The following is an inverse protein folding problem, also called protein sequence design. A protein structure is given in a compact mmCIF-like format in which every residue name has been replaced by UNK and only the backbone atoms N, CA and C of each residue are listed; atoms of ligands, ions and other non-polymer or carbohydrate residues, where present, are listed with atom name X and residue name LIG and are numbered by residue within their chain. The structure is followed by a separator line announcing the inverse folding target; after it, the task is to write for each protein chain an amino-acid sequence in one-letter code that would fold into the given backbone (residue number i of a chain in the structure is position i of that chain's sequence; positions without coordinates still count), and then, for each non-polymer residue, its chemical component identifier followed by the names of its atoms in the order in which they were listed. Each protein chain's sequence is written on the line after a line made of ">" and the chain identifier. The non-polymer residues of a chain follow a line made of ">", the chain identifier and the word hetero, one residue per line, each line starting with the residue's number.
data_IF_973254860505
#
_entry.id   IF_973254860505
#
_cell.length_a   1.000
_cell.length_b   1.000
_cell.length_c   1.000
_cell.angle_alpha   90.00
_cell.angle_beta   90.00
_cell.angle_gamma   90.00
#
_symmetry.space_group_name_H-M   'P 1'
#
loop_
_entity.id
_entity.type
_entity.pdbx_description
1 polymer ?
#
# COMPACT_ATOMS: atom_id res chain seq x y z
N UNK A 1 5.71 -8.64 9.31
CA UNK A 1 4.91 -7.58 9.70
C UNK A 1 5.91 -6.80 10.17
N UNK A 2 6.45 -6.50 11.86
CA UNK A 2 7.19 -5.72 12.38
C UNK A 2 8.15 -4.94 11.36
N UNK A 3 9.07 -5.30 10.49
CA UNK A 3 10.14 -4.88 9.80
C UNK A 3 9.61 -4.39 8.45
N UNK A 4 8.67 -4.61 8.19
CA UNK A 4 7.68 -4.02 6.81
C UNK A 4 6.68 -2.62 7.08
N UNK A 5 6.35 -3.07 8.72
CA UNK A 5 5.60 -1.76 9.19
C UNK A 5 6.37 -0.70 9.60
N UNK A 6 7.63 -0.91 9.75
CA UNK A 6 8.35 0.02 10.34
C UNK A 6 9.53 0.77 9.07
N UNK A 7 9.68 0.33 8.15
CA UNK A 7 10.15 0.54 6.74
C UNK A 7 8.84 2.03 5.96
N UNK A 8 8.03 0.87 5.82
CA UNK A 8 6.73 1.88 5.87
C UNK A 8 6.17 2.74 6.66
N UNK A 9 5.95 2.92 7.84
CA UNK A 9 6.08 4.45 8.27
C UNK A 9 6.83 4.99 8.79
N UNK A 10 8.09 4.96 8.95
CA UNK A 10 9.36 5.25 9.02
C UNK A 10 10.28 6.01 7.56
N UNK A 11 9.71 5.08 6.17
CA UNK A 11 10.72 5.89 5.30
C UNK A 11 9.85 6.47 4.05
N UNK A 12 8.59 5.25 4.44
CA UNK A 12 7.85 5.54 2.19
C UNK A 12 6.88 6.38 3.14
N UNK A 13 6.32 5.87 4.02
CA UNK A 13 4.80 7.25 4.11
C UNK A 13 5.17 8.51 4.39
N UNK A 14 6.09 8.85 5.29
CA UNK A 14 6.31 10.44 5.73
C UNK A 14 7.08 10.53 4.47
N UNK A 15 7.58 10.31 3.53
CA UNK A 15 8.40 10.95 2.55
C UNK A 15 7.51 11.15 0.89
N UNK A 16 6.63 10.61 1.24
CA UNK A 16 5.33 10.74 -0.04
C UNK A 16 4.35 11.83 0.55
N UNK A 17 4.43 11.70 2.12
CA UNK A 17 3.32 12.56 2.81
C UNK A 17 4.04 13.92 2.31
N UNK A 18 5.13 14.03 2.30
CA UNK A 18 6.08 15.15 2.17
C UNK A 18 5.76 15.82 0.72
N UNK A 19 5.61 14.88 -0.16
CA UNK A 19 5.11 15.07 -1.40
C UNK A 19 4.01 15.85 -1.57
N UNK A 20 3.28 15.98 -0.72
CA UNK A 20 1.92 16.73 -1.06
C UNK A 20 1.69 17.45 0.23
N UNK A 21 1.06 16.69 1.71
CA UNK A 21 0.51 17.68 2.62
C UNK A 21 1.90 18.33 3.44
N UNK A 22 2.95 17.80 2.99
CA UNK A 22 4.05 18.62 3.45
C UNK A 22 5.00 19.76 2.18
N UNK A 23 4.37 19.84 1.48
CA UNK A 23 4.51 21.09 0.66
C UNK A 23 5.47 21.00 -0.46
N UNK A 24 5.71 19.30 -0.53
CA UNK A 24 6.82 18.92 -1.81
C UNK A 24 6.27 18.98 -3.27
N UNK A 25 6.93 18.96 -4.12
CA UNK A 25 6.98 19.01 -5.33
C UNK A 25 5.24 18.65 -6.13
N UNK A 26 4.54 17.56 -5.39
CA UNK A 26 3.20 17.56 -5.71
C UNK A 26 2.13 18.34 -5.39
N UNK A 27 2.41 19.10 -4.16
CA UNK A 27 1.83 20.47 -3.63
C UNK A 27 1.93 21.67 -4.62
N UNK A 28 3.47 21.37 -5.12
CA UNK A 28 3.30 22.86 -6.08
C UNK A 28 3.21 22.40 -6.86
N UNK A 29 3.15 21.64 -7.55
CA UNK A 29 2.37 20.72 -8.58
C UNK A 29 0.62 20.88 -9.00
N UNK A 30 -0.05 21.53 -8.05
CA UNK A 30 -1.23 21.73 -7.59
C UNK A 30 -1.79 20.25 -7.25
N UNK A 31 -1.23 19.02 -7.20
CA UNK A 31 -2.28 18.20 -6.45
C UNK A 31 -2.81 18.09 -5.40
N UNK A 32 -3.94 17.48 -5.25
CA UNK A 32 -5.06 17.88 -4.26
C UNK A 32 -5.59 15.90 -3.98
N UNK A 33 -4.96 16.07 -2.54
CA UNK A 33 -5.57 15.03 -2.33
C UNK A 33 -6.05 15.38 -0.55
N UNK A 34 -7.67 15.75 -0.01
CA UNK A 34 -8.01 16.55 0.82
C UNK A 34 -7.98 15.15 2.14
N UNK A 35 -8.14 13.74 1.57
CA UNK A 35 -8.01 13.21 2.69
C UNK A 35 -7.52 11.67 3.25
N UNK A 36 -6.76 11.81 1.61
CA UNK A 36 -5.78 10.51 1.90
C UNK A 36 -5.55 9.33 1.09
N UNK A 37 -6.77 9.94 -0.14
CA UNK A 37 -6.96 9.21 -1.17
C UNK A 37 -5.69 8.28 -1.80
N UNK A 38 -4.92 9.11 -2.20
CA UNK A 38 -3.35 8.78 -2.76
C UNK A 38 -2.49 8.49 -1.54
N UNK A 39 -2.24 9.77 -0.58
CA UNK A 39 -1.41 9.33 0.27
C UNK A 39 -1.44 8.32 1.45
N UNK A 40 -3.09 7.80 1.83
CA UNK A 40 -3.12 6.73 2.64
C UNK A 40 -3.47 5.67 1.95
N UNK A 41 -4.79 5.54 1.13
CA UNK A 41 -5.43 4.29 1.12
C UNK A 41 -4.70 3.63 0.00
N UNK A 42 -4.07 4.57 -1.10
CA UNK A 42 -3.18 4.05 -2.79
C UNK A 42 -1.56 3.55 -2.35
N UNK A 43 -1.36 4.34 -1.70
CA UNK A 43 -0.27 3.41 -0.58
C UNK A 43 0.27 2.09 0.01
N UNK A 44 -1.26 2.54 0.85
CA UNK A 44 -1.26 1.24 1.59
C UNK A 44 -2.02 0.09 0.83
N UNK A 45 -2.53 0.55 -0.29
CA UNK A 45 -2.86 -0.40 -1.36
C UNK A 45 -1.50 -0.97 -2.25
N UNK A 46 -1.03 -0.66 -2.53
CA UNK A 46 0.27 -0.70 -3.45
C UNK A 46 1.13 -1.40 -2.34
N UNK A 47 1.79 -0.64 -1.23
CA UNK A 47 2.26 -1.63 0.20
C UNK A 47 1.53 -2.88 0.03
N UNK A 48 0.25 -3.40 0.24
CA UNK A 48 -0.54 -4.56 0.22
C UNK A 48 -0.27 -5.56 -0.71
N UNK A 49 -0.53 -4.89 -2.62
CA UNK A 49 -0.26 -5.20 -3.55
C UNK A 49 1.33 -6.30 -3.82
N UNK A 50 2.08 -5.27 -3.40
CA UNK A 50 3.27 -5.54 -3.32
C UNK A 50 3.68 -7.22 -1.96
N UNK A 51 3.45 -7.13 -1.05
CA UNK A 51 2.98 -7.83 -0.15
C UNK A 51 2.54 -9.07 -0.86
N UNK A 52 1.30 -9.32 -1.25
CA UNK A 52 0.61 -10.80 -1.81
C UNK A 52 1.24 -10.86 -3.29
N UNK A 53 2.06 -10.07 -3.81
CA UNK A 53 2.66 -10.79 -4.84
C UNK A 53 4.14 -11.05 -4.12
N UNK A 54 4.74 -11.03 -3.15
CA UNK A 54 5.95 -11.68 -2.64
C UNK A 54 5.26 -12.48 -1.96
N UNK A 55 4.10 -12.65 -0.81
CA UNK A 55 3.99 -13.93 -0.07
C UNK A 55 2.73 -14.72 -1.00
N UNK A 56 2.31 -14.47 -1.49
CA UNK A 56 1.37 -15.36 -3.02
C UNK A 56 0.38 -15.50 -2.19
N UNK A 57 -0.90 -16.72 -2.65
CA UNK A 57 -1.71 -16.94 -1.99
C UNK A 57 -1.42 -18.14 -0.74
N UNK A 58 -2.37 -17.96 0.15
CA UNK A 58 -2.25 -19.02 1.18
C UNK A 58 -2.83 -20.56 0.34
N UNK A 59 -2.16 -21.29 1.40
CA UNK A 59 -2.12 -23.09 0.84
C UNK A 59 -3.58 -22.84 0.88
N UNK A 60 -4.33 -23.78 -0.10
CA UNK A 60 -5.84 -24.44 -0.26
C UNK A 60 -6.21 -23.10 -0.26
N UNK A 61 -6.19 -22.02 -0.69
CA UNK A 61 -6.88 -20.76 -1.22
C UNK A 61 -7.87 -21.06 -2.30
N UNK A 62 -7.10 -21.52 -3.69
CA UNK A 62 -7.20 -21.70 -5.04
C UNK A 62 -7.43 -22.80 -5.21
N UNK A 63 -8.11 -23.39 -6.05
CA UNK A 63 -7.96 -24.78 -6.68
C UNK A 63 -7.17 -24.95 -8.11
N UNK A 64 -7.45 -25.84 -8.69
CA UNK A 64 -6.17 -25.89 -9.58
C UNK A 64 -7.08 -25.19 -10.93
N UNK A 65 -8.04 -24.93 -11.01
CA UNK A 65 -8.97 -24.51 -11.93
C UNK A 65 -9.20 -22.98 -11.97
N UNK A 66 -8.95 -22.55 -10.74
CA UNK A 66 -9.34 -20.93 -9.84
C UNK A 66 -10.43 -21.15 -9.01
N UNK A 67 -11.07 -22.37 -8.99
CA UNK A 67 -12.19 -22.54 -7.63
C UNK A 67 -12.00 -21.42 -6.76
N UNK A 68 -12.74 -21.00 -5.83
CA UNK A 68 -12.15 -19.62 -4.48
C UNK A 68 -12.84 -20.71 -3.48
N UNK A 69 -11.46 -21.11 -2.48
CA UNK A 69 -12.25 -21.60 -1.30
C UNK A 69 -12.17 -21.18 -0.16
N UNK A 70 -13.29 -20.95 0.66
CA UNK A 70 -12.77 -20.08 1.84
C UNK A 70 -11.73 -20.53 2.82
N UNK A 71 -11.50 -19.94 3.35
CA UNK A 71 -10.04 -19.89 4.72
C UNK A 71 -11.07 -19.10 5.77
N UNK A 72 -11.27 -20.62 7.27
CA UNK A 72 -11.30 -19.61 7.80
C UNK A 72 -10.78 -18.84 8.71
#
# INVERSE_FOLDING_TARGET
>A
FLLFSAVLTAFIYPMEGYWTWGGGFLSEAGFSDFAGSGIVHMAGASAALAGVLLLGARKGKYGKNGEIYPIP
#
